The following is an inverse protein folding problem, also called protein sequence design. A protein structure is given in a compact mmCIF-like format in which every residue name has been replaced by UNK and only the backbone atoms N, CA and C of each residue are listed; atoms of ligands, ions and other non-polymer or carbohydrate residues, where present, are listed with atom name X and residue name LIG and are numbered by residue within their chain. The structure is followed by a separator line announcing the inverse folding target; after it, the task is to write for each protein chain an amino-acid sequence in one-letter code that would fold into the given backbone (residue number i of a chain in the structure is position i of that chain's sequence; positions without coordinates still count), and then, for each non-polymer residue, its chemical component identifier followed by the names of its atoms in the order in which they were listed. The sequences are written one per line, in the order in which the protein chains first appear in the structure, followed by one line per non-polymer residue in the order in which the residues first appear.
data_IF_127713584088
#
_entry.id   IF_127713584088
#
_cell.length_a   1.000
_cell.length_b   1.000
_cell.length_c   1.000
_cell.angle_alpha   90.00
_cell.angle_beta   90.00
_cell.angle_gamma   90.00
#
_symmetry.space_group_name_H-M   'P 1'
#
loop_
_entity.id
_entity.type
_entity.pdbx_description
1 polymer ?
#
# COMPACT_ATOMS: atom_id res chain seq x y z
N UNK A 1 8.28 -4.26 -15.88
CA UNK A 1 9.01 -5.96 -15.90
C UNK A 1 10.48 -5.79 -16.31
N UNK A 2 10.97 -4.51 -16.48
CA UNK A 2 12.12 -4.53 -16.88
C UNK A 2 12.79 -4.90 -15.20
N UNK A 3 12.71 -3.64 -14.57
CA UNK A 3 13.33 -3.29 -13.28
C UNK A 3 13.00 -5.00 -12.27
N UNK A 4 11.89 -5.70 -12.67
CA UNK A 4 11.60 -7.26 -11.89
C UNK A 4 12.88 -7.80 -12.65
N UNK A 5 12.90 -7.68 -14.26
CA UNK A 5 13.92 -8.83 -14.11
C UNK A 5 15.50 -8.23 -13.57
N UNK A 6 15.53 -7.06 -13.47
CA UNK A 6 17.07 -6.64 -13.02
C UNK A 6 17.31 -6.64 -11.80
N UNK A 7 16.50 -6.68 -10.99
CA UNK A 7 16.50 -6.22 -9.33
C UNK A 7 15.31 -7.06 -8.60
N UNK A 8 14.86 -8.16 -8.99
CA UNK A 8 13.84 -9.07 -8.22
C UNK A 8 12.98 -8.22 -7.05
N UNK A 9 12.71 -8.49 -6.15
CA UNK A 9 12.38 -7.82 -4.59
C UNK A 9 13.10 -6.62 -4.20
N UNK A 10 14.13 -6.05 -4.91
CA UNK A 10 15.07 -5.15 -4.63
C UNK A 10 14.31 -3.71 -5.58
N UNK A 11 13.40 -4.37 -6.51
CA UNK A 11 12.92 -3.14 -7.45
C UNK A 11 12.01 -2.46 -6.26
N UNK A 12 10.86 -2.88 -5.25
CA UNK A 12 10.26 -2.21 -4.25
C UNK A 12 10.82 -1.20 -3.77
N UNK A 13 12.03 -1.50 -2.72
CA UNK A 13 12.45 -0.27 -2.42
C UNK A 13 12.54 0.69 -3.76
N UNK A 14 13.04 0.71 -5.05
CA UNK A 14 13.18 1.45 -5.66
C UNK A 14 12.12 2.52 -6.24
N UNK A 15 10.80 1.94 -6.38
CA UNK A 15 9.41 2.42 -6.84
C UNK A 15 9.26 3.53 -5.84
N UNK A 16 9.35 4.78 -6.45
CA UNK A 16 8.46 5.92 -6.00
C UNK A 16 7.20 6.43 -6.27
N UNK A 17 6.43 6.63 -5.67
CA UNK A 17 4.94 6.91 -5.78
C UNK A 17 3.68 5.74 -5.24
N UNK A 18 2.51 5.84 -5.66
CA UNK A 18 1.82 4.97 -4.91
C UNK A 18 1.44 3.55 -5.75
N UNK A 19 1.33 2.40 -5.24
CA UNK A 19 1.35 1.38 -6.17
C UNK A 19 0.53 0.36 -5.26
N UNK A 20 -0.05 -0.72 -5.85
CA UNK A 20 -0.57 -1.98 -5.72
C UNK A 20 -0.41 -2.81 -7.14
N UNK A 21 0.52 -3.65 -6.84
CA UNK A 21 0.82 -4.47 -7.95
C UNK A 21 1.02 -6.13 -8.45
N UNK A 22 1.07 -6.70 -8.57
CA UNK A 22 0.88 -8.10 -9.21
C UNK A 22 1.72 -8.71 -10.41
N UNK A 23 2.78 -9.30 -10.22
CA UNK A 23 3.82 -10.54 -10.77
C UNK A 23 4.18 -11.61 -10.77
N UNK A 24 3.35 -11.78 -11.90
CA UNK A 24 3.49 -13.35 -12.19
C UNK A 24 5.13 -13.72 -12.77
N UNK A 25 5.72 -14.71 -12.13
CA UNK A 25 6.87 -15.34 -12.61
C UNK A 25 6.71 -16.69 -13.15
N UNK A 26 6.62 -16.86 -14.30
CA UNK A 26 6.64 -18.05 -15.14
C UNK A 26 7.38 -18.88 -14.93
N UNK A 27 8.46 -18.96 -14.33
CA UNK A 27 9.89 -19.75 -14.07
C UNK A 27 9.63 -20.29 -13.23
N UNK A 28 9.41 -19.55 -11.91
CA UNK A 28 9.28 -19.73 -10.86
C UNK A 28 8.20 -19.96 -10.26
N UNK A 29 6.73 -20.27 -11.30
CA UNK A 29 5.60 -20.26 -10.80
C UNK A 29 4.99 -20.28 -9.68
N UNK A 30 5.18 -18.62 -9.18
CA UNK A 30 5.10 -17.30 -8.59
C UNK A 30 4.62 -16.48 -8.45
N UNK A 31 3.63 -16.37 -8.02
CA UNK A 31 3.11 -14.72 -7.88
C UNK A 31 3.55 -13.90 -6.54
N UNK A 32 4.01 -12.78 -6.76
CA UNK A 32 4.36 -11.73 -5.80
C UNK A 32 3.73 -10.36 -5.74
N UNK A 33 2.60 -10.09 -4.84
CA UNK A 33 2.34 -8.93 -4.58
C UNK A 33 2.95 -7.72 -4.02
N UNK A 34 2.74 -6.85 -4.24
CA UNK A 34 3.65 -5.78 -3.41
C UNK A 34 2.72 -4.48 -2.71
N UNK A 35 2.48 -3.43 -2.00
CA UNK A 35 1.96 -2.62 -1.66
C UNK A 35 2.62 -1.42 -1.27
N UNK A 36 2.28 0.10 -1.63
CA UNK A 36 3.51 1.00 -1.28
C UNK A 36 3.97 1.19 0.01
N UNK A 37 4.49 1.99 0.18
CA UNK A 37 5.77 2.47 1.19
C UNK A 37 4.65 2.92 2.38
N UNK A 38 3.27 3.26 2.13
CA UNK A 38 2.49 4.01 3.02
C UNK A 38 0.75 3.26 2.68
N UNK A 39 0.83 2.14 2.07
CA UNK A 39 -0.20 2.00 1.72
C UNK A 39 -1.49 2.87 1.17
N UNK A 40 -1.10 3.71 0.29
CA UNK A 40 -1.97 4.53 -0.35
C UNK A 40 -2.78 3.65 -1.32
N UNK A 41 -2.25 2.60 -1.81
CA UNK A 41 -3.18 1.76 -2.96
C UNK A 41 -3.93 0.55 -2.26
N UNK A 42 -5.32 0.10 -2.29
CA UNK A 42 -5.54 -0.48 -1.58
C UNK A 42 -5.40 -2.05 -2.31
N UNK A 43 -4.84 -3.29 -1.47
CA UNK A 43 -4.60 -4.76 -2.06
C UNK A 43 -4.86 -5.38 -0.80
N UNK A 44 -6.18 -6.04 -1.64
CA UNK A 44 -6.55 -7.20 -0.22
C UNK A 44 -6.08 -8.73 -1.20
N UNK A 45 -6.31 -9.86 0.05
CA UNK A 45 -6.16 -11.09 -0.30
C UNK A 45 -6.99 -11.81 0.57
N UNK A 46 -7.14 -13.59 -0.14
CA UNK A 46 -7.62 -14.05 0.61
C UNK A 46 -6.91 -15.48 0.25
N UNK A 47 -6.45 -16.36 0.93
CA UNK A 47 -6.14 -17.94 1.09
C UNK A 47 -7.39 -18.59 1.48
N UNK A 48 -7.54 -19.58 0.61
CA UNK A 48 -8.53 -20.92 0.68
C UNK A 48 -7.70 -22.15 0.39
N UNK A 49 -7.96 -23.05 0.80
CA UNK A 49 -6.84 -24.74 0.94
C UNK A 49 -6.76 -25.24 -0.85
N UNK A 50 -7.43 -24.41 -1.59
CA UNK A 50 -7.15 -24.81 -3.27
C UNK A 50 -6.73 -23.38 -3.77
N UNK A 51 -7.29 -22.62 -3.50
CA UNK A 51 -7.28 -21.01 -4.73
C UNK A 51 -6.68 -19.88 -3.37
N UNK A 52 -5.96 -18.60 -4.39
CA UNK A 52 -5.44 -17.73 -3.69
C UNK A 52 -6.01 -16.39 -4.80
N UNK A 53 -6.88 -15.86 -3.74
CA UNK A 53 -7.52 -14.62 -4.29
C UNK A 53 -7.07 -13.32 -4.07
N UNK A 54 -6.89 -12.34 -4.70
CA UNK A 54 -6.31 -10.78 -4.53
C UNK A 54 -6.96 -9.93 -5.38
N UNK A 55 -7.09 -8.64 -4.76
CA UNK A 55 -7.14 -7.51 -5.73
C UNK A 55 -7.23 -6.32 -4.97
N UNK A 56 -7.60 -4.92 -5.61
CA UNK A 56 -7.60 -3.57 -5.24
C UNK A 56 -8.71 -3.27 -4.48
N UNK A 57 -10.41 -4.36 -4.79
CA UNK A 57 -11.51 -3.88 -4.74
C UNK A 57 -11.91 -5.39 -3.70
N UNK A 58 -12.83 -4.81 -2.70
CA UNK A 58 -13.03 -5.54 -1.25
C UNK A 58 -14.15 -6.69 -2.19
N UNK A 59 -14.79 -5.55 -2.90
CA UNK A 59 -16.49 -5.91 -3.85
C UNK A 59 -16.24 -7.22 -4.46
N UNK A 60 -14.86 -7.01 -5.66
CA UNK A 60 -14.76 -7.81 -6.20
C UNK A 60 -14.05 -9.00 -6.00
N UNK A 61 -13.60 -9.03 -4.63
CA UNK A 61 -13.13 -10.49 -3.82
C UNK A 61 -13.92 -11.28 -3.71
N UNK A 62 -15.01 -10.57 -3.27
CA UNK A 62 -16.27 -11.32 -2.39
C UNK A 62 -17.19 -12.07 -3.37
N UNK A 63 -17.27 -11.32 -5.01
CA UNK A 63 -17.78 -12.06 -6.30
C UNK A 63 -16.96 -13.31 -6.43
N UNK A 64 -15.83 -13.87 -5.99
CA UNK A 64 -15.32 -14.95 -6.13
C UNK A 64 -16.05 -16.03 -4.98
N UNK A 65 -16.50 -17.44 -6.07
CA UNK A 65 -16.92 -18.13 -5.39
C UNK A 65 -16.57 -18.66 -4.09
N UNK A 66 -15.74 -19.01 -4.02
CA UNK A 66 -14.63 -19.47 -2.71
C UNK A 66 -14.91 -18.68 -1.35
N UNK A 67 -15.38 -17.30 -1.65
CA UNK A 67 -15.30 -16.56 -0.27
C UNK A 67 -16.86 -16.12 -0.41
N UNK A 68 -17.97 -17.07 -0.66
CA UNK A 68 -19.38 -17.00 -1.06
C UNK A 68 -19.98 -16.75 0.70
N UNK A 69 -19.17 -17.73 1.06
CA UNK A 69 -19.41 -17.94 2.85
C UNK A 69 -18.72 -16.60 3.46
N UNK A 70 -18.21 -15.99 2.93
CA UNK A 70 -16.83 -15.12 3.91
C UNK A 70 -18.09 -14.34 5.16
N UNK A 71 -18.20 -14.72 6.33
CA UNK A 71 -18.58 -14.03 7.52
C UNK A 71 -17.71 -12.53 7.77
N UNK A 72 -18.64 -11.86 8.80
CA UNK A 72 -18.47 -9.99 9.52
C UNK A 72 -17.11 -10.68 10.45
N UNK A 73 -16.22 -10.33 10.20
CA UNK A 73 -14.96 -10.26 11.34
C UNK A 73 -15.34 -9.40 12.65
N UNK A 74 -15.59 -10.08 13.83
CA UNK A 74 -15.75 -9.50 15.42
C UNK A 74 -14.93 -8.47 15.61
N UNK A 75 -13.77 -9.03 15.29
CA UNK A 75 -12.07 -8.38 15.97
C UNK A 75 -12.26 -6.86 14.89
N UNK A 76 -12.62 -7.51 13.69
CA UNK A 76 -12.48 -5.78 12.28
C UNK A 76 -13.63 -4.86 12.96
N UNK A 77 -14.58 -5.22 13.19
CA UNK A 77 -15.49 -4.35 13.76
C UNK A 77 -15.50 -3.81 15.31
N UNK A 78 -14.72 -4.54 16.17
CA UNK A 78 -14.27 -3.74 17.50
C UNK A 78 -13.35 -2.73 16.68
N UNK A 79 -12.59 -2.90 15.96
CA UNK A 79 -11.56 -1.99 15.67
C UNK A 79 -12.04 -0.54 14.49
N UNK A 80 -12.74 -1.07 14.19
CA UNK A 80 -13.53 0.23 13.54
C UNK A 80 -14.31 0.84 14.11
N UNK A 81 -15.05 0.70 14.97
CA UNK A 81 -15.74 1.31 15.76
C UNK A 81 -14.60 2.45 17.86
N UNK A 82 -13.27 1.48 17.50
CA UNK A 82 -12.37 2.43 17.91
C UNK A 82 -11.56 3.18 17.60
N UNK A 83 -11.26 3.06 16.11
CA UNK A 83 -10.71 4.19 14.83
C UNK A 83 -11.09 5.09 13.92
N UNK A 84 -12.32 4.17 13.73
CA UNK A 84 -13.00 4.82 12.50
C UNK A 84 -12.97 4.27 11.14
N UNK A 85 -12.20 3.05 11.03
CA UNK A 85 -11.65 2.74 10.14
C UNK A 85 -11.25 1.60 9.91
N UNK A 86 -11.03 0.55 9.48
CA UNK A 86 -10.47 -0.85 9.16
C UNK A 86 -9.22 -0.76 9.22
N UNK A 87 -8.26 -0.66 10.04
CA UNK A 87 -6.55 -1.06 9.86
C UNK A 87 -6.14 -2.05 9.95
N UNK A 88 -4.78 -2.10 8.65
CA UNK A 88 -4.23 -3.36 8.26
C UNK A 88 -3.85 -4.18 9.26
N UNK A 89 -3.69 -5.48 9.37
CA UNK A 89 -4.36 -6.26 7.89
C UNK A 89 -5.68 -6.61 7.88
N UNK A 90 -6.47 -5.88 8.99
CA UNK A 90 -8.07 -6.12 9.08
C UNK A 90 -8.98 -5.89 8.02
N UNK A 91 -9.79 -6.77 7.48
CA UNK A 91 -10.92 -5.93 6.86
C UNK A 91 -12.41 -6.38 7.36
N UNK A 92 -13.48 -5.86 6.82
CA UNK A 92 -14.76 -6.45 7.76
C UNK A 92 -15.34 -8.21 7.63
N UNK A 93 -14.41 -8.69 6.43
CA UNK A 93 -14.29 -9.94 6.71
C UNK A 93 -13.85 -11.19 7.35
N UNK A 94 -14.00 -12.20 7.81
CA UNK A 94 -13.29 -13.25 8.39
C UNK A 94 -12.11 -13.61 6.72
N UNK A 95 -10.93 -13.86 7.07
CA UNK A 95 -10.47 -14.96 6.43
C UNK A 95 -9.96 -13.79 4.60
N UNK A 96 -10.33 -12.77 4.84
CA UNK A 96 -9.56 -11.57 4.15
C UNK A 96 -8.99 -10.70 4.78
N UNK A 97 -7.65 -10.53 3.98
CA UNK A 97 -6.69 -9.22 4.64
C UNK A 97 -6.18 -8.33 3.71
N UNK A 98 -6.04 -7.27 4.35
CA UNK A 98 -5.07 -6.11 3.61
C UNK A 98 -4.14 -6.34 3.53
N UNK A 99 -3.16 -6.44 2.57
CA UNK A 99 -1.31 -6.19 2.54
C UNK A 99 -1.09 -5.11 3.59
N UNK A 100 -0.13 -5.49 4.30
CA UNK A 100 0.19 -4.23 4.95
C UNK A 100 1.30 -3.67 4.18
N UNK A 101 1.24 -1.81 4.76
CA UNK A 101 2.06 -1.01 3.88
C UNK A 101 3.68 -1.40 3.97
N UNK A 102 4.38 -1.18 2.75
CA UNK A 102 5.38 -1.25 2.67
C UNK A 102 5.97 -2.95 2.69
N UNK A 103 5.03 -3.74 3.06
CA UNK A 103 5.31 -5.17 2.35
C UNK A 103 5.10 -5.56 0.96
N UNK A 104 5.62 -6.49 0.37
CA UNK A 104 5.64 -8.08 -0.23
C UNK A 104 5.19 -9.32 0.34
N UNK A 105 4.14 -10.23 -0.49
CA UNK A 105 3.44 -11.30 -0.29
C UNK A 105 3.92 -11.87 -1.68
N UNK A 106 4.98 -12.91 -1.50
CA UNK A 106 5.12 -14.33 -2.56
C UNK A 106 4.27 -15.24 -2.44
N UNK A 107 3.47 -15.92 -3.42
CA UNK A 107 3.16 -17.37 -3.01
C UNK A 107 3.41 -18.02 -4.49
N UNK A 108 3.55 -19.23 -3.77
CA UNK A 108 3.85 -20.43 -5.01
C UNK A 108 2.56 -20.97 -5.41
N UNK A 109 2.68 -20.80 -6.70
CA UNK A 109 1.15 -21.51 -7.39
C UNK A 109 0.52 -22.42 -7.50
N UNK A 110 1.63 -23.30 -6.86
CA UNK A 110 1.62 -25.01 -7.17
C UNK A 110 1.15 -25.37 -5.31
N UNK A 111 1.73 -24.85 -4.53
CA UNK A 111 1.42 -25.06 -3.12
C UNK A 111 0.61 -24.35 -2.20
N UNK A 112 0.31 -23.14 -2.72
CA UNK A 112 -0.24 -22.08 -2.10
C UNK A 112 0.59 -21.19 -1.38
N UNK A 113 1.87 -21.80 -0.74
CA UNK A 113 2.31 -21.07 0.22
C UNK A 113 2.91 -20.01 0.25
N UNK A 114 2.46 -19.24 1.42
CA UNK A 114 2.61 -17.76 0.96
C UNK A 114 3.97 -17.66 2.44
N UNK A 115 4.76 -16.39 1.39
CA UNK A 115 6.07 -15.61 2.17
C UNK A 115 5.49 -14.06 1.66
N UNK A 116 5.70 -13.66 3.39
CA UNK A 116 5.25 -11.97 3.78
C UNK A 116 6.79 -11.41 3.81
N UNK A 117 7.08 -10.63 3.46
CA UNK A 117 8.42 -10.13 3.79
C UNK A 117 8.35 -8.27 3.42
N UNK A 118 8.53 -7.62 4.96
CA UNK A 118 8.49 -6.37 4.97
C UNK A 118 10.22 -5.36 3.97
N UNK A 119 9.25 -4.97 2.72
CA UNK A 119 10.75 -3.83 2.11
C UNK A 119 10.73 -3.03 2.45
N UNK A 120 10.08 -2.32 3.49
CA UNK A 120 10.26 -0.90 3.65
C UNK A 120 9.83 -0.82 5.17
N UNK A 121 10.07 0.35 6.14
CA UNK A 121 9.64 0.70 6.99
C UNK A 121 9.67 2.15 7.55
N UNK A 122 8.67 3.03 7.67
CA UNK A 122 9.33 4.31 8.45
C UNK A 122 10.10 3.90 9.50
N UNK A 123 10.48 5.04 9.74
CA UNK A 123 11.31 5.12 10.76
C UNK A 123 11.82 6.72 10.70
N UNK A 124 11.55 7.20 11.80
CA UNK A 124 11.98 8.79 12.51
C UNK A 124 13.75 8.44 12.59
N UNK A 125 14.47 8.79 12.31
CA UNK A 125 15.85 8.58 12.15
C UNK A 125 16.23 9.45 13.73
N UNK A 126 17.18 8.66 14.70
CA UNK A 126 17.99 9.44 15.92
C UNK A 126 18.91 10.53 14.89
N UNK A 127 18.38 11.48 14.20
CA UNK A 127 19.24 12.57 13.05
C UNK A 127 19.47 13.25 14.71
N UNK A 128 20.87 13.53 14.89
CA UNK A 128 21.29 14.74 15.24
C UNK A 128 20.45 16.24 14.35
N UNK A 129 19.67 16.79 15.37
CA UNK A 129 18.57 18.36 14.36
C UNK A 129 20.03 18.35 13.55
N UNK A 130 19.64 18.59 12.12
CA UNK A 130 20.49 19.03 10.93
C UNK A 130 20.99 20.59 11.41
N UNK A 131 21.92 21.02 11.20
CA UNK A 131 22.34 22.31 11.50
C UNK A 131 21.29 23.14 10.64
N UNK A 132 21.05 24.19 11.12
CA UNK A 132 19.80 25.02 10.24
C UNK A 132 19.41 26.11 11.41
N UNK A 133 19.08 26.88 10.58
CA UNK A 133 17.95 27.53 11.15
C UNK A 133 16.27 27.52 10.77
N UNK A 134 14.97 27.69 11.47
CA UNK A 134 13.66 27.82 11.41
C UNK A 134 13.57 28.25 9.57
N UNK A 135 14.45 29.15 9.09
CA UNK A 135 13.65 29.72 7.85
C UNK A 135 14.47 28.58 6.82
N UNK A 136 15.92 27.54 7.11
CA UNK A 136 16.52 26.92 6.13
C UNK A 136 15.08 25.42 6.09
N UNK A 137 14.72 25.14 7.70
CA UNK A 137 13.92 24.23 7.22
C UNK A 137 12.79 23.79 6.79
N UNK A 138 12.08 25.16 7.16
CA UNK A 138 10.94 25.82 6.22
C UNK A 138 11.04 25.82 4.21
N UNK A 139 12.21 26.51 4.18
CA UNK A 139 12.24 26.41 3.01
C UNK A 139 12.79 24.82 2.53
N UNK A 140 13.71 23.56 3.29
CA UNK A 140 13.51 22.19 2.72
C UNK A 140 12.48 21.64 2.32
N UNK A 141 11.37 21.75 3.57
CA UNK A 141 9.92 21.41 3.71
C UNK A 141 9.26 21.96 2.72
N UNK A 142 8.76 23.24 1.92
CA UNK A 142 8.25 23.27 1.01
C UNK A 142 8.71 23.25 0.28
N UNK A 143 10.17 22.84 -0.43
CA UNK A 143 10.65 21.91 -1.55
C UNK A 143 10.34 20.79 -2.19
N UNK A 144 10.42 20.11 -0.58
CA UNK A 144 9.66 18.79 -0.56
C UNK A 144 8.44 18.32 -1.03
N UNK A 145 7.46 19.33 -0.11
CA UNK A 145 6.16 18.90 -0.86
C UNK A 145 5.61 19.64 -1.98
N UNK A 146 6.57 20.30 -2.39
CA UNK A 146 6.70 21.00 -3.85
C UNK A 146 6.64 19.56 -4.83
N UNK A 147 8.25 19.48 -4.80
CA UNK A 147 8.26 18.07 -4.99
C UNK A 147 7.46 16.22 -4.66
N UNK A 148 7.30 16.37 -3.90
CA UNK A 148 6.02 15.39 -4.15
C UNK A 148 4.58 15.56 -4.45
N UNK A 149 3.94 17.18 -4.75
CA UNK A 149 2.68 17.35 -5.15
C UNK A 149 3.08 17.13 -6.81
N UNK A 150 4.16 17.54 -6.89
CA UNK A 150 4.16 18.05 -8.45
C UNK A 150 4.40 15.97 -8.94
N UNK A 151 5.43 15.28 -8.32
CA UNK A 151 5.20 13.60 -8.09
C UNK A 151 3.87 12.82 -8.56
N UNK A 152 2.68 14.05 -8.36
CA UNK A 152 1.56 13.10 -8.27
C UNK A 152 0.41 13.90 -9.23
N UNK A 153 0.76 14.86 -9.90
CA UNK A 153 0.11 15.28 -10.91
C UNK A 153 -0.10 14.87 -12.53
N UNK A 154 0.85 13.66 -11.99
CA UNK A 154 0.53 13.04 -13.62
C UNK A 154 -0.76 12.23 -13.88
N UNK A 155 -1.50 12.46 -14.34
CA UNK A 155 -3.03 11.64 -14.93
C UNK A 155 -3.42 12.06 -15.85
N UNK A 156 -4.12 10.58 -16.07
CA UNK A 156 -5.12 10.42 -17.79
C UNK A 156 -6.51 11.01 -17.45
N UNK A 157 -6.75 11.70 -16.38
CA UNK A 157 -8.14 12.33 -16.05
C UNK A 157 -7.72 13.85 -15.55
N UNK A 158 -8.71 15.18 -15.70
CA UNK A 158 -8.38 15.94 -14.97
C UNK A 158 -8.47 15.73 -13.34
N UNK A 159 -7.32 16.47 -12.22
CA UNK A 159 -7.12 16.34 -11.61
C UNK A 159 -8.01 17.39 -10.56
N UNK A 160 -8.21 17.35 -9.28
CA UNK A 160 -9.01 18.14 -8.44
C UNK A 160 -8.18 18.09 -7.17
N UNK A 161 -8.38 19.36 -6.19
CA UNK A 161 -7.83 18.87 -5.05
C UNK A 161 -9.01 19.83 -4.31
N UNK A 162 -9.26 18.37 -3.18
CA UNK A 162 -9.99 19.12 -1.51
C UNK A 162 -9.37 20.08 -0.82
N UNK A 163 -10.15 20.99 -0.86
CA UNK A 163 -9.29 21.97 -0.17
C UNK A 163 -10.28 22.78 0.89
N UNK A 164 -9.83 22.55 2.09
CA UNK A 164 -10.52 22.54 3.66
C UNK A 164 -10.34 23.85 4.26
N UNK A 165 -9.22 24.32 3.81
CA UNK A 165 -9.14 25.81 4.25
C UNK A 165 -8.29 25.49 5.60
N UNK A 166 -7.91 24.76 5.71
CA UNK A 166 -7.06 24.33 6.58
C UNK A 166 -5.32 24.07 6.54
N UNK A 167 -4.31 24.48 7.10
CA UNK A 167 -2.71 24.70 6.76
C UNK A 167 -2.14 23.94 5.80
N UNK A 168 -2.59 22.63 5.95
CA UNK A 168 -1.78 21.33 5.19
C UNK A 168 -2.66 21.74 3.76
N UNK A 169 -3.80 21.62 3.02
CA UNK A 169 -4.44 21.69 2.07
C UNK A 169 -4.25 22.69 1.55
N UNK A 170 -4.06 23.95 2.12
CA UNK A 170 -3.21 25.41 1.20
C UNK A 170 -2.00 25.34 0.92
N UNK A 171 -1.11 24.60 2.02
CA UNK A 171 -0.15 24.25 1.28
C UNK A 171 0.45 23.14 0.22
N UNK A 172 -0.50 22.34 0.09
CA UNK A 172 -0.40 21.42 -1.36
C UNK A 172 -0.73 22.40 -2.21
N UNK A 173 -2.11 23.15 -2.25
CA UNK A 173 -2.19 24.26 -3.46
C UNK A 173 -1.24 25.52 -3.64
N UNK A 174 -0.57 25.78 -2.80
CA UNK A 174 0.52 26.65 -3.20
C UNK A 174 2.00 26.21 -4.03
#
# INVERSE_FOLDING_TARGET
VHGWKAWGHDLFVRLDGMFALAIYDRNKSTVTLARDRFGEKPLYYATRPDVFVFGSELTALLQHPSLSDASPSKIALQKFFAHGFFPAPHTPYEGVSKLLPGHCLTIDAKTLSIQVKQYWRFSLGNSEHPAGTEDDWASELNGLVGDAVTSRLEADVPLGLFLSGGVDSSAVLS
#
